data_IF_534862810613
#
_entry.id   IF_534862810613
#
_cell.length_a   1.000
_cell.length_b   1.000
_cell.length_c   1.000
_cell.angle_alpha   90.00
_cell.angle_beta   90.00
_cell.angle_gamma   90.00
#
_symmetry.space_group_name_H-M   'P 1'
#
loop_
_entity.id
_entity.type
_entity.pdbx_description
1 polymer ?
#
# COMPACT_ATOMS: atom_id res chain seq x y z
N UNK A 1 -31.19 20.60 -7.28
CA UNK A 1 -30.34 21.51 -8.79
C UNK A 1 -30.40 20.27 -9.23
N UNK A 2 -30.73 19.65 -10.38
CA UNK A 2 -30.88 18.54 -11.17
C UNK A 2 -29.99 18.89 -12.37
N UNK A 3 -29.08 17.83 -12.62
CA UNK A 3 -27.84 17.71 -13.87
C UNK A 3 -28.65 17.47 -14.99
N UNK A 4 -28.77 17.91 -16.16
CA UNK A 4 -29.29 17.40 -17.58
C UNK A 4 -28.32 16.47 -17.88
N UNK A 5 -28.63 15.43 -18.58
CA UNK A 5 -27.88 14.60 -19.02
C UNK A 5 -28.77 14.50 -20.61
N UNK A 6 -27.23 13.80 -21.54
CA UNK A 6 -27.77 13.64 -22.85
C UNK A 6 -29.14 12.99 -23.36
N UNK A 7 -30.06 13.31 -23.92
CA UNK A 7 -31.20 12.58 -24.29
C UNK A 7 -31.23 10.96 -24.01
N UNK A 8 -31.79 10.00 -24.06
CA UNK A 8 -31.94 8.53 -24.11
C UNK A 8 -31.73 8.33 -25.80
N UNK A 9 -31.74 7.27 -25.96
CA UNK A 9 -31.93 6.96 -27.64
C UNK A 9 -33.62 6.83 -27.72
N UNK A 10 -34.79 7.42 -27.14
CA UNK A 10 -36.04 8.16 -27.66
C UNK A 10 -36.16 9.51 -27.50
N UNK A 11 -35.17 10.34 -27.04
CA UNK A 11 -35.41 11.43 -27.05
C UNK A 11 -35.82 12.18 -25.77
N UNK A 12 -35.70 11.62 -24.48
CA UNK A 12 -36.05 11.73 -23.49
C UNK A 12 -35.28 12.22 -22.69
N UNK A 13 -35.43 14.08 -22.13
CA UNK A 13 -34.60 14.70 -21.21
C UNK A 13 -34.45 13.41 -20.04
N UNK A 14 -33.38 13.07 -19.75
CA UNK A 14 -32.77 12.23 -18.82
C UNK A 14 -32.41 13.53 -17.28
N UNK A 15 -33.23 13.67 -16.42
CA UNK A 15 -32.71 14.38 -14.96
C UNK A 15 -32.50 14.08 -14.12
N UNK A 16 -31.22 13.96 -13.44
CA UNK A 16 -30.72 12.66 -12.21
C UNK A 16 -30.35 14.38 -11.34
N UNK A 17 -30.82 13.70 -10.29
CA UNK A 17 -30.56 14.72 -8.82
C UNK A 17 -29.16 14.20 -8.43
N UNK A 18 -28.46 13.07 -8.55
CA UNK A 18 -26.99 12.87 -8.36
C UNK A 18 -26.17 12.29 -9.63
N UNK A 19 -25.47 13.53 -9.80
CA UNK A 19 -24.07 12.47 -10.80
C UNK A 19 -22.56 12.65 -10.06
N UNK A 20 -22.45 11.30 -10.66
CA UNK A 20 -20.81 11.32 -10.11
C UNK A 20 -19.89 11.31 -11.40
N UNK A 21 -19.06 11.19 -11.50
CA UNK A 21 -17.47 11.56 -12.18
C UNK A 21 -16.84 10.52 -12.20
N UNK A 22 -16.62 9.85 -12.85
CA UNK A 22 -15.36 8.24 -13.08
C UNK A 22 -16.51 7.20 -12.50
N UNK A 23 -16.09 6.51 -12.87
CA UNK A 23 -16.62 5.00 -12.76
C UNK A 23 -14.88 3.82 -12.10
N UNK A 24 -14.33 4.21 -11.35
CA UNK A 24 -13.37 3.86 -10.82
C UNK A 24 -13.93 3.58 -9.01
N UNK A 25 -13.10 2.81 -8.69
CA UNK A 25 -13.68 2.10 -7.19
C UNK A 25 -14.16 3.32 -6.35
N UNK A 26 -13.56 4.49 -6.18
CA UNK A 26 -14.26 5.73 -5.18
C UNK A 26 -15.79 5.76 -5.87
N UNK A 27 -15.58 6.37 -7.18
CA UNK A 27 -17.27 6.60 -8.03
C UNK A 27 -18.07 5.38 -7.92
N UNK A 28 -17.66 4.11 -8.37
CA UNK A 28 -18.24 2.69 -7.72
C UNK A 28 -19.31 2.54 -6.38
N UNK A 29 -18.27 2.72 -5.32
CA UNK A 29 -18.11 3.10 -4.04
C UNK A 29 -19.74 4.21 -3.84
N UNK A 30 -19.65 5.27 -4.11
CA UNK A 30 -20.24 6.03 -3.91
C UNK A 30 -21.47 6.12 -4.81
N UNK A 31 -21.63 5.63 -5.84
CA UNK A 31 -22.50 4.93 -6.59
C UNK A 31 -23.64 3.92 -5.73
N UNK A 32 -22.95 2.64 -5.34
CA UNK A 32 -23.32 1.92 -4.42
C UNK A 32 -24.03 2.37 -3.29
N UNK A 33 -23.83 3.46 -2.35
CA UNK A 33 -23.95 4.20 -1.08
C UNK A 33 -25.35 4.80 -1.64
N UNK A 34 -25.00 5.57 -2.86
CA UNK A 34 -26.41 6.34 -3.22
C UNK A 34 -27.31 5.65 -4.02
N UNK A 35 -27.22 4.11 -3.78
CA UNK A 35 -28.30 3.60 -4.97
C UNK A 35 -29.77 3.82 -5.12
N UNK A 36 -30.27 4.22 -4.16
CA UNK A 36 -31.76 4.95 -3.32
C UNK A 36 -31.89 6.35 -4.10
N UNK A 37 -30.91 7.29 -4.46
CA UNK A 37 -30.74 8.37 -5.44
C UNK A 37 -30.89 7.89 -6.48
N UNK A 38 -30.63 6.93 -7.30
CA UNK A 38 -30.42 6.38 -8.91
C UNK A 38 -29.65 7.78 -9.28
N UNK A 39 -27.88 7.42 -8.73
CA UNK A 39 -27.02 8.07 -9.65
C UNK A 39 -26.97 7.92 -10.68
N UNK A 40 -26.24 8.60 -11.72
CA UNK A 40 -25.50 8.71 -12.83
C UNK A 40 -23.82 8.51 -12.79
N UNK A 41 -23.35 7.31 -12.86
CA UNK A 41 -21.90 7.16 -13.03
C UNK A 41 -21.37 7.33 -13.86
N UNK A 42 -20.65 8.34 -14.59
CA UNK A 42 -20.19 9.05 -15.75
C UNK A 42 -18.67 8.09 -15.92
N UNK A 43 -18.44 7.71 -17.13
CA UNK A 43 -17.19 6.73 -16.98
C UNK A 43 -16.49 7.46 -18.31
N UNK A 44 -14.86 7.71 -18.28
CA UNK A 44 -14.96 7.95 -19.83
C UNK A 44 -14.36 7.13 -20.72
N UNK A 45 -13.58 6.02 -19.90
CA UNK A 45 -13.45 4.40 -20.17
C UNK A 45 -14.22 3.78 -20.63
N UNK A 46 -14.16 2.73 -21.36
CA UNK A 46 -14.97 1.70 -22.27
C UNK A 46 -14.89 0.85 -21.31
N UNK A 47 -14.84 0.44 -19.97
CA UNK A 47 -14.24 -0.08 -18.69
C UNK A 47 -14.68 0.80 -17.16
N UNK A 48 -15.33 0.07 -16.48
CA UNK A 48 -15.31 0.59 -14.82
C UNK A 48 -14.12 0.11 -14.43
N UNK A 49 -13.80 0.56 -13.45
CA UNK A 49 -12.52 0.18 -12.12
C UNK A 49 -11.65 1.46 -12.43
N UNK A 50 -11.51 2.25 -13.38
CA UNK A 50 -10.26 3.28 -13.36
C UNK A 50 -8.51 2.83 -12.96
N UNK A 51 -8.15 2.80 -11.99
CA UNK A 51 -6.74 2.01 -11.69
C UNK A 51 -6.67 1.04 -11.53
N UNK A 52 -8.15 0.43 -11.43
CA UNK A 52 -8.55 -1.39 -10.61
C UNK A 52 -8.79 -1.84 -11.42
N UNK A 53 -8.53 -1.44 -12.64
CA UNK A 53 -8.70 -2.22 -14.03
C UNK A 53 -7.55 -3.56 -14.40
N UNK A 54 -8.18 -4.43 -14.92
CA UNK A 54 -7.14 -5.42 -15.97
C UNK A 54 -8.20 -5.51 -17.24
N UNK A 55 -6.82 -5.64 -18.43
CA UNK A 55 -7.11 -5.77 -19.69
C UNK A 55 -6.15 -7.18 -20.24
N UNK A 56 -6.58 -7.60 -21.08
CA UNK A 56 -5.80 -8.88 -21.88
C UNK A 56 -5.48 -8.71 -23.20
N UNK A 57 -3.97 -9.00 -23.13
CA UNK A 57 -3.14 -8.69 -24.50
C UNK A 57 -2.23 -10.07 -24.41
N UNK A 58 -2.11 -10.84 -25.67
CA UNK A 58 -1.83 -11.96 -26.18
C UNK A 58 -1.64 -13.10 -25.25
N UNK A 59 -3.11 -13.32 -24.78
CA UNK A 59 -3.54 -14.41 -23.71
C UNK A 59 -3.05 -14.24 -22.20
N UNK A 60 -2.64 -12.71 -22.13
CA UNK A 60 -1.86 -12.57 -20.26
C UNK A 60 -2.85 -11.64 -20.44
N UNK A 61 -3.00 -11.53 -18.52
CA UNK A 61 -4.15 -10.93 -18.48
C UNK A 61 -2.99 -9.95 -17.57
N UNK A 62 -3.28 -7.82 -17.65
CA UNK A 62 -2.38 -7.16 -16.69
C UNK A 62 -3.27 -6.38 -16.32
N UNK A 63 -3.16 -6.29 -14.97
CA UNK A 63 -3.72 -4.92 -13.96
C UNK A 63 -3.14 -3.37 -14.67
N UNK A 64 -3.69 -2.39 -14.43
CA UNK A 64 -3.09 -1.32 -14.67
C UNK A 64 -2.01 -0.68 -13.55
N UNK A 65 -2.23 -1.20 -12.51
CA UNK A 65 -0.94 -1.30 -11.40
C UNK A 65 -0.88 -2.87 -10.89
N UNK A 66 0.03 -2.89 -9.88
CA UNK A 66 -0.09 -4.24 -8.84
C UNK A 66 -1.30 -3.94 -7.84
N UNK A 67 -1.99 -4.65 -7.75
CA UNK A 67 -3.32 -5.00 -6.60
C UNK A 67 -3.09 -5.87 -5.96
N UNK A 68 -3.02 -6.01 -4.40
CA UNK A 68 -3.08 -6.72 -3.64
C UNK A 68 -4.16 -5.87 -2.34
N UNK A 69 -5.22 -6.52 -2.27
CA UNK A 69 -6.04 -6.35 -1.12
C UNK A 69 -5.97 -6.56 -0.12
N UNK A 70 -5.72 -5.47 0.90
CA UNK A 70 -5.32 -5.26 2.25
C UNK A 70 -6.68 -4.77 2.98
N UNK A 71 -7.75 -5.36 3.14
CA UNK A 71 -8.55 -4.59 4.19
C UNK A 71 -8.69 -4.75 5.69
N UNK A 72 -8.17 -3.29 6.08
CA UNK A 72 -8.34 -3.50 7.37
C UNK A 72 -9.89 -2.99 8.17
N UNK A 73 -10.42 -2.53 7.33
CA UNK A 73 -12.19 -1.85 8.22
C UNK A 73 -12.76 -3.05 8.05
N UNK A 74 -13.31 -3.41 9.60
CA UNK A 74 -14.40 -4.40 9.62
C UNK A 74 -16.04 -4.56 8.47
N UNK A 75 -16.16 -3.13 7.99
CA UNK A 75 -17.65 -2.76 7.01
C UNK A 75 -16.92 -3.08 5.58
N UNK A 76 -15.64 -2.71 5.95
CA UNK A 76 -15.08 -2.67 4.18
C UNK A 76 -15.21 -4.27 3.65
N UNK A 77 -14.57 -5.31 5.06
CA UNK A 77 -14.33 -6.62 4.72
C UNK A 77 -15.90 -7.11 4.50
N UNK A 78 -16.96 -6.73 5.42
CA UNK A 78 -17.97 -7.57 5.19
C UNK A 78 -18.82 -7.03 3.82
N UNK A 79 -18.86 -5.62 3.47
CA UNK A 79 -19.20 -5.25 2.13
C UNK A 79 -19.15 -5.77 1.06
N UNK A 80 -17.52 -5.89 0.68
CA UNK A 80 -16.89 -6.84 -0.39
C UNK A 80 -16.96 -8.38 -0.21
N UNK A 81 -17.21 -9.07 1.22
CA UNK A 81 -17.60 -9.87 0.96
C UNK A 81 -19.23 -10.42 0.83
N UNK A 82 -19.99 -9.42 0.49
CA UNK A 82 -21.00 -9.69 -0.16
C UNK A 82 -21.29 -9.57 -1.03
N UNK A 83 -20.93 -8.53 -1.98
CA UNK A 83 -20.81 -8.12 -3.54
C UNK A 83 -20.00 -8.94 -4.20
N UNK A 84 -18.42 -9.89 -3.67
CA UNK A 84 -17.92 -10.59 -4.29
C UNK A 84 -17.49 -11.83 -3.65
N UNK A 85 -18.80 -12.42 -3.33
CA UNK A 85 -18.57 -13.65 -2.61
C UNK A 85 -17.42 -14.84 -3.59
N UNK A 86 -16.67 -15.42 -2.97
CA UNK A 86 -15.57 -16.14 -3.53
C UNK A 86 -14.93 -15.58 -4.90
N UNK A 87 -14.69 -14.30 -5.17
CA UNK A 87 -13.68 -13.36 -5.67
C UNK A 87 -12.52 -13.34 -5.36
N UNK A 88 -11.93 -13.95 -4.04
CA UNK A 88 -10.62 -13.50 -3.71
C UNK A 88 -9.91 -15.21 -3.12
N UNK A 89 -8.59 -14.81 -3.67
CA UNK A 89 -7.82 -16.45 -3.40
C UNK A 89 -6.70 -15.19 -2.15
N UNK A 90 -6.60 -16.03 -1.11
CA UNK A 90 -6.28 -16.01 0.11
C UNK A 90 -4.48 -15.94 -0.73
N UNK A 91 -3.47 -15.36 -0.44
CA UNK A 91 -2.02 -15.30 -0.93
C UNK A 91 -1.24 -15.00 0.63
N UNK A 92 -0.13 -15.94 0.49
CA UNK A 92 0.95 -15.60 1.97
C UNK A 92 1.92 -14.09 1.32
N UNK A 93 2.02 -13.59 1.69
CA UNK A 93 3.08 -12.33 1.47
C UNK A 93 4.29 -12.69 1.23
N UNK A 94 4.92 -12.97 0.11
CA UNK A 94 6.52 -12.98 0.00
C UNK A 94 6.81 -12.11 -0.82
N UNK A 95 7.75 -11.14 -0.11
CA UNK A 95 8.25 -10.13 -0.69
C UNK A 95 9.62 -9.70 -0.75
N UNK A 96 10.32 -9.97 -1.25
CA UNK A 96 11.85 -9.58 -1.53
C UNK A 96 12.56 -8.88 -2.18
N UNK A 97 14.07 -7.80 -2.09
CA UNK A 97 14.41 -7.04 -2.27
C UNK A 97 16.01 -7.47 -3.14
N UNK A 98 15.88 -7.32 -4.45
CA UNK A 98 17.36 -7.92 -4.96
C UNK A 98 18.32 -6.76 -5.57
N UNK A 99 19.09 -6.88 -4.72
CA UNK A 99 20.21 -5.81 -4.88
C UNK A 99 22.01 -6.60 -4.08
N UNK A 100 23.05 -5.89 -4.80
CA UNK A 100 24.13 -6.61 -4.94
C UNK A 100 24.17 -8.29 -5.10
N UNK A 101 23.70 -8.54 -6.18
CA UNK A 101 23.47 -10.04 -6.26
C UNK A 101 22.85 -10.71 -5.42
N UNK A 102 22.21 -10.25 -4.41
CA UNK A 102 21.63 -11.44 -3.22
C UNK A 102 20.22 -10.80 -3.06
N UNK A 103 19.10 -11.84 -3.20
CA UNK A 103 17.56 -11.76 -2.98
C UNK A 103 18.11 -11.63 -1.53
N UNK A 104 17.35 -10.16 -0.82
CA UNK A 104 17.02 -10.38 0.70
C UNK A 104 15.76 -10.01 0.95
N UNK A 105 14.91 -10.96 1.57
CA UNK A 105 13.51 -10.87 2.29
C UNK A 105 13.28 -9.30 2.92
N UNK A 106 12.20 -8.66 2.39
CA UNK A 106 11.52 -7.59 3.02
C UNK A 106 10.73 -7.81 4.18
N UNK A 107 11.11 -6.87 5.63
CA UNK A 107 12.22 -5.80 5.51
C UNK A 107 13.51 -6.28 5.27
N UNK A 108 14.28 -4.76 4.21
CA UNK A 108 15.84 -4.74 4.32
C UNK A 108 16.53 -4.57 5.73
N UNK A 109 15.88 -4.03 6.29
CA UNK A 109 16.27 -3.01 7.54
C UNK A 109 16.15 -4.66 8.98
N UNK A 110 15.85 -5.82 8.45
CA UNK A 110 15.67 -6.86 9.42
C UNK A 110 16.92 -8.08 8.98
N UNK A 111 16.84 -8.09 7.58
CA UNK A 111 17.31 -9.04 7.13
C UNK A 111 18.68 -9.03 6.16
N UNK A 112 19.72 -8.00 6.80
CA UNK A 112 21.22 -8.46 6.08
C UNK A 112 21.77 -8.87 5.65
N UNK A 113 21.38 -10.51 6.35
CA UNK A 113 22.23 -11.49 6.00
C UNK A 113 22.54 -11.97 4.55
N UNK A 114 23.38 -12.47 4.03
CA UNK A 114 23.85 -12.96 2.57
C UNK A 114 24.01 -11.68 1.81
N UNK A 115 23.97 -10.27 2.30
CA UNK A 115 24.49 -8.72 1.85
C UNK A 115 26.36 -9.14 1.61
N UNK A 116 27.23 -8.33 0.98
CA UNK A 116 28.57 -8.05 0.88
C UNK A 116 28.88 -8.07 1.99
N UNK A 117 29.92 -7.88 3.01
CA UNK A 117 30.46 -7.82 4.60
C UNK A 117 30.22 -6.37 5.28
N UNK A 118 30.76 -5.95 3.97
CA UNK A 118 31.36 -4.19 4.17
C UNK A 118 29.45 -3.63 3.78
N UNK A 119 28.79 -3.40 3.47
CA UNK A 119 27.35 -3.62 3.11
C UNK A 119 26.59 -3.41 4.63
N UNK A 120 26.80 -5.01 5.08
CA UNK A 120 26.29 -4.75 6.42
C UNK A 120 26.97 -3.98 7.47
N UNK A 121 28.34 -4.13 7.72
CA UNK A 121 28.75 -3.30 8.16
C UNK A 121 28.51 -2.24 8.10
N UNK A 122 28.61 -1.28 7.20
CA UNK A 122 27.51 0.14 6.82
C UNK A 122 26.20 0.38 7.98
N UNK A 123 25.78 -0.69 7.79
CA UNK A 123 24.30 -0.90 7.60
C UNK A 123 24.34 -0.99 9.06
N UNK A 124 24.74 -1.80 10.35
CA UNK A 124 25.06 -1.96 11.71
C UNK A 124 25.42 -0.33 12.11
N UNK A 125 26.43 -0.14 11.51
CA UNK A 125 27.63 0.74 12.44
C UNK A 125 26.16 2.29 12.03
N UNK A 126 26.00 2.78 10.97
CA UNK A 126 25.44 3.85 10.81
C UNK A 126 23.80 3.83 11.29
N UNK A 127 22.96 2.61 11.49
CA UNK A 127 22.23 2.37 12.35
C UNK A 127 22.32 3.01 13.83
N UNK A 128 23.45 1.98 14.64
CA UNK A 128 24.11 2.20 15.89
C UNK A 128 24.12 4.07 16.14
N UNK A 129 24.94 4.17 15.32
CA UNK A 129 25.42 6.18 15.06
C UNK A 129 23.91 6.50 15.13
N UNK A 130 22.87 6.27 14.46
CA UNK A 130 21.56 7.42 14.82
C UNK A 130 21.20 6.70 15.58
N UNK A 131 20.55 5.83 16.70
CA UNK A 131 20.86 5.86 17.77
C UNK A 131 21.15 6.94 18.99
N UNK A 132 22.48 7.13 18.88
CA UNK A 132 23.13 8.08 19.98
C UNK A 132 22.86 10.09 19.23
N UNK A 133 22.61 10.20 17.96
CA UNK A 133 21.76 11.62 17.29
C UNK A 133 21.33 11.98 18.44
N UNK A 134 21.09 12.21 19.45
CA UNK A 134 20.08 13.71 20.22
C UNK A 134 20.06 14.31 19.53
N UNK A 135 18.89 14.27 18.09
CA UNK A 135 18.22 15.12 17.69
C UNK A 135 16.65 15.85 18.38
N UNK A 136 16.67 16.88 18.79
CA UNK A 136 15.72 17.02 19.53
C UNK A 136 15.03 18.31 18.30
N UNK A 137 15.03 17.83 17.32
CA UNK A 137 13.68 18.38 16.05
C UNK A 137 13.82 17.21 15.18
N UNK A 138 12.19 17.42 14.89
CA UNK A 138 11.41 16.27 13.76
C UNK A 138 11.94 16.47 12.85
N UNK A 139 12.11 15.40 11.82
CA UNK A 139 12.51 15.56 10.64
C UNK A 139 11.88 16.07 9.58
N UNK A 140 12.12 17.12 8.74
CA UNK A 140 11.45 18.34 7.80
C UNK A 140 10.57 17.17 6.44
N UNK A 141 11.52 16.96 6.45
CA UNK A 141 11.03 15.57 5.21
C UNK A 141 11.76 14.22 5.35
N UNK A 142 11.31 13.40 3.96
CA UNK A 142 11.58 12.48 4.00
C UNK A 142 12.80 11.32 3.90
N UNK A 143 13.73 12.51 3.44
CA UNK A 143 15.19 11.66 3.17
C UNK A 143 15.63 12.02 4.93
N UNK A 144 15.43 13.08 5.66
CA UNK A 144 16.40 13.14 6.83
C UNK A 144 15.66 12.49 8.27
N UNK A 145 14.27 11.88 7.75
CA UNK A 145 13.77 11.05 8.89
C UNK A 145 14.44 9.52 8.21
N UNK A 146 14.70 9.16 7.30
CA UNK A 146 15.01 8.31 6.81
C UNK A 146 16.19 8.20 7.43
N UNK A 147 17.23 8.92 7.38
CA UNK A 147 18.61 9.04 8.18
C UNK A 147 18.59 8.88 9.61
N UNK A 148 17.56 9.80 10.09
CA UNK A 148 17.34 9.80 11.57
C UNK A 148 16.87 8.51 12.49
N UNK A 149 15.78 7.67 11.17
CA UNK A 149 15.37 6.83 11.96
C UNK A 149 16.50 5.28 11.44
N UNK A 150 16.78 5.63 10.39
CA UNK A 150 17.66 3.68 9.63
C UNK A 150 18.90 4.13 9.84
N UNK A 151 19.53 5.20 10.01
CA UNK A 151 21.23 5.71 9.86
C UNK A 151 21.66 5.63 8.46
N UNK A 152 22.74 6.10 8.34
CA UNK A 152 23.36 6.34 6.58
C UNK A 152 23.21 5.00 6.01
N UNK A 153 23.84 3.78 6.74
CA UNK A 153 24.18 3.09 5.32
C UNK A 153 22.90 2.34 5.40
N UNK A 154 22.04 1.97 5.99
CA UNK A 154 20.56 1.42 5.52
C UNK A 154 19.89 2.63 4.31
N UNK A 155 19.96 3.81 5.07
CA UNK A 155 19.58 4.70 3.84
C UNK A 155 19.91 4.64 2.59
N UNK A 156 21.49 4.58 2.52
CA UNK A 156 22.53 4.63 1.06
C UNK A 156 21.60 3.48 0.50
N UNK A 157 22.04 2.68 1.01
CA UNK A 157 21.80 0.61 0.27
C UNK A 157 20.62 0.74 -0.07
N UNK A 158 19.40 1.08 1.01
CA UNK A 158 18.08 0.39 0.48
C UNK A 158 16.96 2.19 -0.13
N UNK A 159 16.65 2.32 1.28
CA UNK A 159 15.52 3.28 1.75
C UNK A 159 15.64 4.51 0.58
N UNK A 160 16.81 5.33 0.80
CA UNK A 160 17.19 6.63 -0.26
C UNK A 160 16.35 6.30 -1.77
N UNK A 161 17.81 5.22 -2.10
CA UNK A 161 17.43 4.96 -3.92
C UNK A 161 16.13 4.21 -4.16
N UNK A 162 16.12 3.39 -3.43
CA UNK A 162 14.20 2.52 -3.78
C UNK A 162 13.54 3.87 -3.72
N UNK A 163 13.17 5.25 -3.07
CA UNK A 163 11.92 5.37 -2.74
C UNK A 163 12.58 6.79 -3.85
N UNK A 164 13.44 7.25 -4.09
CA UNK A 164 13.75 7.82 -5.19
C UNK A 164 13.64 7.64 -6.74
N UNK A 165 13.38 6.11 -6.74
CA UNK A 165 13.04 5.27 -8.09
C UNK A 165 11.80 5.45 -7.82
N UNK A 166 11.04 5.02 -6.37
CA UNK A 166 9.67 4.90 -6.63
C UNK A 166 8.57 6.22 -6.84
N UNK A 167 9.28 7.24 -6.47
CA UNK A 167 8.56 8.21 -6.01
C UNK A 167 9.00 9.51 -7.23
N UNK A 168 9.68 9.24 -8.12
CA UNK A 168 10.38 10.21 -9.49
C UNK A 168 10.66 11.29 -8.96
N UNK A 169 11.37 11.62 -7.43
CA UNK A 169 11.69 12.80 -7.13
C UNK A 169 12.63 12.90 -6.23
N UNK A 170 13.02 13.97 -5.49
CA UNK A 170 13.86 14.06 -4.32
C UNK A 170 13.16 14.15 -3.07
N UNK A 171 13.33 13.16 -2.06
CA UNK A 171 12.75 12.74 -0.97
C UNK A 171 12.76 14.12 0.06
N UNK A 172 13.65 14.79 -0.32
CA UNK A 172 13.81 16.45 0.59
C UNK A 172 12.00 17.32 0.35
N UNK A 173 11.53 16.97 -1.08
CA UNK A 173 10.72 17.52 -1.39
C UNK A 173 9.25 16.62 -0.97
N UNK A 174 9.43 15.56 0.14
CA UNK A 174 7.99 14.59 0.05
C UNK A 174 8.23 15.06 1.61
N UNK A 175 7.10 15.31 2.63
CA UNK A 175 6.10 15.23 4.13
C UNK A 175 7.11 14.20 4.46
N UNK A 176 7.31 13.69 5.58
CA UNK A 176 8.06 12.62 6.36
C UNK A 176 6.65 11.60 6.85
N UNK A 177 5.50 12.36 7.54
CA UNK A 177 4.64 11.81 8.38
C UNK A 177 4.00 10.76 7.32
N UNK A 178 3.82 11.45 5.87
CA UNK A 178 2.80 10.52 4.89
C UNK A 178 3.49 9.40 4.96
N UNK A 179 5.22 8.90 4.78
CA UNK A 179 5.72 7.97 4.26
C UNK A 179 6.27 6.77 5.30
N UNK A 180 6.06 7.78 6.66
CA UNK A 180 6.60 6.99 7.49
C UNK A 180 5.27 6.07 8.07
N UNK A 181 4.62 6.27 8.22
CA UNK A 181 3.08 5.56 8.42
C UNK A 181 3.54 3.94 7.76
N UNK A 182 3.80 4.10 6.47
CA UNK A 182 3.61 2.94 5.22
C UNK A 182 5.18 2.31 5.87
N UNK A 183 6.25 2.53 6.29
CA UNK A 183 7.46 2.12 6.82
C UNK A 183 7.10 0.70 7.91
N UNK A 184 7.55 -0.06 8.09
CA UNK A 184 8.23 -1.05 9.46
C UNK A 184 9.29 -0.36 10.12
N UNK A 185 9.04 -0.77 11.32
CA UNK A 185 10.58 0.08 12.31
C UNK A 185 10.76 -1.10 12.82
N UNK A 186 12.01 -1.05 12.65
CA UNK A 186 13.12 -2.19 13.34
C UNK A 186 12.41 -1.46 14.90
N UNK A 187 12.18 -2.28 15.90
CA UNK A 187 12.29 -2.22 17.16
C UNK A 187 12.63 -3.48 18.31
N UNK A 188 14.11 -2.35 18.18
CA UNK A 188 14.80 -3.46 19.24
C UNK A 188 14.64 -4.01 20.39
N UNK A 189 13.67 -3.42 20.90
CA UNK A 189 13.45 -2.83 22.73
C UNK A 189 11.81 -3.00 22.85
N UNK A 190 11.06 -3.54 22.42
CA UNK A 190 9.57 -4.03 22.25
C UNK A 190 9.76 -5.26 22.72
N UNK A 191 10.82 -6.48 22.95
CA UNK A 191 10.33 -7.74 23.31
C UNK A 191 10.84 -8.38 25.07
N UNK A 192 11.24 -7.07 26.07
CA UNK A 192 11.19 -7.75 27.11
C UNK A 192 10.18 -7.83 27.95
N UNK A 193 9.00 -7.52 27.65
CA UNK A 193 8.10 -7.41 29.02
C UNK A 193 6.67 -8.63 28.44
N UNK A 194 6.84 -8.88 27.54
CA UNK A 194 5.83 -10.39 26.78
C UNK A 194 6.49 -11.48 26.40
N UNK A 195 6.45 -13.16 27.05
CA UNK A 195 7.48 -14.00 26.71
C UNK A 195 6.73 -14.05 25.62
N UNK A 196 6.44 -13.72 24.57
CA UNK A 196 5.94 -14.15 22.95
C UNK A 196 7.33 -14.11 21.91
N UNK A 197 8.04 -15.73 22.07
CA UNK A 197 9.33 -15.86 21.09
C UNK A 197 8.42 -16.13 19.56
N UNK A 198 9.32 -15.74 18.33
CA UNK A 198 8.69 -16.19 17.59
C UNK A 198 7.73 -15.40 16.62
N UNK A 199 8.19 -14.52 15.40
CA UNK A 199 7.87 -14.47 14.15
C UNK A 199 6.85 -14.75 13.85
N UNK A 200 5.40 -14.33 14.87
CA UNK A 200 3.95 -14.82 14.66
C UNK A 200 3.20 -13.07 14.19
N UNK A 201 3.78 -12.18 14.07
CA UNK A 201 2.98 -11.04 14.35
C UNK A 201 2.90 -10.39 13.09
N UNK A 202 3.24 -10.87 12.28
CA UNK A 202 3.34 -10.61 10.63
C UNK A 202 2.90 -11.75 9.55
N UNK A 203 2.06 -12.65 10.27
CA UNK A 203 0.95 -13.30 9.23
C UNK A 203 -0.72 -13.77 9.55
N UNK A 204 -0.61 -12.88 10.90
CA UNK A 204 -1.88 -12.66 11.14
C UNK A 204 -3.14 -11.71 10.77
N UNK A 205 -3.03 -11.69 9.54
CA UNK A 205 -4.72 -11.36 9.21
C UNK A 205 -5.04 -11.66 8.42
N UNK A 206 -5.29 -12.61 8.46
CA UNK A 206 -6.79 -14.14 7.68
C UNK A 206 -6.61 -15.57 8.57
N UNK A 207 -7.14 -15.34 9.80
CA UNK A 207 -7.38 -16.73 10.77
C UNK A 207 -8.67 -16.58 11.15
N UNK A 208 -9.82 -16.97 10.63
CA UNK A 208 -11.24 -17.28 11.04
C UNK A 208 -11.24 -18.36 10.24
N UNK A 209 -11.30 -19.64 10.73
CA UNK A 209 -11.79 -21.08 10.53
C UNK A 209 -11.52 -21.32 11.54
N UNK A 210 -12.42 -21.59 12.62
CA UNK A 210 -12.50 -22.54 13.56
C UNK A 210 -13.47 -23.29 13.03
N UNK A 211 -12.74 -24.49 12.49
CA UNK A 211 -13.10 -25.88 12.29
C UNK A 211 -14.00 -26.30 13.14
N UNK A 212 -14.95 -27.02 13.75
CA UNK A 212 -15.71 -27.66 14.79
C UNK A 212 -16.70 -28.40 14.26
N UNK A 213 -17.44 -29.41 14.18
CA UNK A 213 -18.65 -30.08 13.84
C UNK A 213 -19.02 -30.01 12.46
#
# INVERSE_FOLDING_TARGET
MSFRLPPDEGGHEVMKKVVILGGGLAGLSAGHHLAEHEPAVIERESAIGGLCRSFTQDGFTFDCTGHLIHLKNAYTKELIARILPDAFHAHERLAAIYSKSTTTPYPFQANTYGLPPQVIKECVVGFVESMHVNGNGEPKNFHDWVLLTFGSGIAKHFMLPYNEKFWKQDLRAITARRVAASIVFPRPWQNRSSGCTRTRLWNTSIQSRNMSG
#
